data_IF_734463299645
#
_entry.id   IF_734463299645
#
_cell.length_a   1.000
_cell.length_b   1.000
_cell.length_c   1.000
_cell.angle_alpha   90.00
_cell.angle_beta   90.00
_cell.angle_gamma   90.00
#
_symmetry.space_group_name_H-M   'P 1'
#
loop_
_entity.id
_entity.type
_entity.pdbx_description
1 polymer ?
#
# COMPACT_ATOMS: atom_id res chain seq x y z
N UNK A 1 25.14 -59.47 -28.54
CA UNK A 1 24.35 -58.47 -28.33
C UNK A 1 22.53 -59.32 -28.36
N UNK A 2 22.05 -59.53 -28.14
CA UNK A 2 20.72 -59.95 -28.24
C UNK A 2 20.03 -58.82 -29.18
N UNK A 3 19.89 -59.46 -30.54
CA UNK A 3 18.88 -58.31 -31.51
C UNK A 3 17.97 -58.22 -30.80
N UNK A 4 16.96 -59.16 -29.90
CA UNK A 4 15.88 -58.67 -29.59
C UNK A 4 16.16 -57.24 -28.17
N UNK A 5 17.04 -57.22 -27.97
CA UNK A 5 17.32 -56.36 -26.68
C UNK A 5 17.54 -54.55 -27.09
N UNK A 6 18.36 -54.46 -28.81
CA UNK A 6 18.44 -53.68 -29.46
C UNK A 6 17.29 -53.41 -29.58
N UNK A 7 16.57 -54.09 -30.78
CA UNK A 7 14.63 -53.65 -30.60
C UNK A 7 13.93 -53.07 -30.07
N UNK A 8 13.68 -54.19 -28.68
CA UNK A 8 13.19 -53.69 -27.46
C UNK A 8 13.77 -51.78 -27.06
N UNK A 9 14.76 -51.77 -27.20
CA UNK A 9 15.06 -50.73 -26.83
C UNK A 9 15.24 -48.98 -27.63
N UNK A 10 15.58 -49.43 -29.07
CA UNK A 10 14.55 -48.48 -29.90
C UNK A 10 13.05 -48.29 -29.87
N UNK A 11 12.33 -49.10 -29.59
CA UNK A 11 11.41 -49.05 -30.19
C UNK A 11 10.75 -48.21 -28.56
N UNK A 12 11.32 -48.76 -27.11
CA UNK A 12 11.24 -47.85 -25.68
C UNK A 12 11.66 -46.46 -25.52
N UNK A 13 13.02 -46.32 -26.33
CA UNK A 13 13.38 -44.66 -26.60
C UNK A 13 12.36 -43.85 -27.52
N UNK A 14 11.69 -44.26 -28.32
CA UNK A 14 11.17 -43.31 -29.54
C UNK A 14 9.56 -43.41 -28.72
N UNK A 15 8.78 -44.55 -28.03
CA UNK A 15 7.80 -44.25 -26.93
C UNK A 15 7.94 -42.98 -26.14
N UNK A 16 8.95 -43.56 -25.19
CA UNK A 16 9.39 -42.34 -24.16
C UNK A 16 9.45 -40.91 -25.15
N UNK A 17 10.10 -40.66 -25.89
CA UNK A 17 10.38 -39.47 -26.66
C UNK A 17 8.83 -38.96 -26.94
N UNK A 18 8.19 -39.65 -27.32
CA UNK A 18 6.48 -39.28 -27.60
C UNK A 18 5.62 -39.22 -26.61
N UNK A 19 6.12 -39.80 -25.47
CA UNK A 19 5.24 -39.62 -23.96
C UNK A 19 5.92 -38.30 -23.58
N UNK A 20 6.92 -37.98 -23.94
CA UNK A 20 7.47 -36.50 -23.19
C UNK A 20 7.27 -35.57 -23.74
N UNK A 21 7.18 -35.57 -25.31
CA UNK A 21 6.82 -34.24 -26.32
C UNK A 21 4.41 -34.17 -26.02
N UNK A 22 4.48 -34.81 -25.71
CA UNK A 22 2.56 -34.92 -25.45
C UNK A 22 2.54 -34.45 -24.06
N UNK A 23 3.72 -34.85 -22.93
CA UNK A 23 3.12 -33.80 -22.07
C UNK A 23 3.76 -32.69 -21.91
N UNK A 24 4.72 -32.29 -22.44
CA UNK A 24 5.43 -31.03 -22.64
C UNK A 24 4.24 -30.06 -23.52
N UNK A 25 3.92 -30.97 -24.76
CA UNK A 25 2.93 -29.93 -25.20
C UNK A 25 1.61 -29.51 -24.86
N UNK A 26 1.02 -30.52 -23.67
CA UNK A 26 0.20 -30.37 -22.88
C UNK A 26 0.21 -29.25 -21.97
N UNK A 27 1.59 -29.00 -21.52
CA UNK A 27 1.69 -28.00 -20.60
C UNK A 27 1.62 -26.42 -21.45
N UNK A 28 2.09 -26.43 -22.52
CA UNK A 28 1.91 -25.41 -23.46
C UNK A 28 0.39 -25.05 -23.59
N UNK A 29 -0.88 -25.63 -23.44
CA UNK A 29 -2.43 -25.31 -24.38
C UNK A 29 -3.31 -25.66 -22.53
N UNK A 30 -2.75 -25.37 -21.58
CA UNK A 30 -3.62 -25.32 -20.68
C UNK A 30 -3.39 -23.69 -19.78
N UNK A 31 -4.29 -22.68 -20.16
CA UNK A 31 -4.30 -21.59 -19.69
C UNK A 31 -4.00 -21.83 -18.09
N UNK A 32 -3.65 -20.78 -17.36
CA UNK A 32 -3.75 -20.22 -16.01
C UNK A 32 -5.13 -20.95 -15.16
N UNK A 33 -5.23 -20.58 -14.00
CA UNK A 33 -6.46 -20.90 -12.61
C UNK A 33 -6.87 -22.40 -12.79
N UNK A 34 -5.93 -22.80 -11.64
CA UNK A 34 -6.57 -23.76 -10.36
C UNK A 34 -5.84 -24.28 -9.49
N UNK A 35 -4.38 -24.38 -10.01
CA UNK A 35 -3.44 -24.89 -9.55
C UNK A 35 -3.30 -23.60 -7.93
N UNK A 36 -3.83 -22.28 -7.60
CA UNK A 36 -3.38 -21.71 -6.55
C UNK A 36 -3.86 -21.87 -4.95
N UNK A 37 -5.47 -22.68 -5.47
CA UNK A 37 -5.78 -22.89 -3.80
C UNK A 37 -5.02 -24.24 -3.28
N UNK A 38 -5.28 -25.31 -4.14
CA UNK A 38 -4.85 -26.77 -3.30
C UNK A 38 -3.16 -26.23 -3.33
N UNK A 39 -2.77 -25.60 -4.44
CA UNK A 39 -0.94 -25.49 -4.13
C UNK A 39 -0.97 -24.52 -2.38
N UNK A 40 -1.48 -23.90 -2.26
CA UNK A 40 -1.73 -22.59 -0.65
C UNK A 40 -1.81 -23.69 0.34
N UNK A 41 -3.07 -24.46 -0.14
CA UNK A 41 -3.86 -25.54 0.84
C UNK A 41 -2.77 -26.43 1.22
N UNK A 42 -1.89 -27.05 0.25
CA UNK A 42 -0.26 -27.83 0.50
C UNK A 42 0.14 -27.54 1.17
N UNK A 43 0.57 -25.93 0.41
CA UNK A 43 1.83 -25.40 0.70
C UNK A 43 1.43 -24.50 3.00
N UNK A 44 0.12 -24.52 3.09
CA UNK A 44 -0.30 -24.34 4.43
C UNK A 44 -0.31 -25.59 5.34
N UNK A 45 -0.47 -26.41 4.55
CA UNK A 45 -0.67 -27.60 5.58
C UNK A 45 0.32 -28.47 5.72
N UNK A 46 1.60 -28.35 4.72
CA UNK A 46 3.06 -28.24 4.49
C UNK A 46 4.01 -27.12 5.94
N UNK A 47 3.63 -26.26 5.54
CA UNK A 47 4.16 -25.25 6.66
C UNK A 47 3.72 -26.23 8.13
N UNK A 48 2.32 -25.62 8.21
CA UNK A 48 1.84 -26.23 9.11
C UNK A 48 2.35 -27.77 9.96
N UNK A 49 2.95 -28.74 9.08
CA UNK A 49 3.43 -29.86 9.46
C UNK A 49 5.00 -29.85 10.50
N UNK A 50 5.80 -28.85 8.91
CA UNK A 50 6.37 -28.12 9.27
C UNK A 50 7.06 -26.96 11.23
N UNK A 51 5.96 -25.85 10.94
CA UNK A 51 5.86 -25.14 12.25
C UNK A 51 5.51 -25.67 13.26
N UNK A 52 4.64 -26.60 13.27
CA UNK A 52 4.18 -27.33 14.75
C UNK A 52 4.71 -28.01 15.37
N UNK A 53 5.51 -28.57 14.98
CA UNK A 53 6.37 -29.95 15.94
C UNK A 53 7.73 -29.76 16.17
N UNK A 54 7.72 -28.81 17.38
CA UNK A 54 9.53 -29.19 17.70
C UNK A 54 10.18 -30.00 17.98
N UNK A 55 11.36 -30.14 17.35
CA UNK A 55 12.30 -30.38 17.87
C UNK A 55 12.75 -32.22 17.85
N UNK A 56 14.13 -32.36 16.96
CA UNK A 56 13.83 -34.19 17.03
C UNK A 56 14.86 -34.56 18.37
N UNK A 57 14.78 -35.57 18.99
CA UNK A 57 14.92 -36.10 20.43
C UNK A 57 16.92 -36.33 20.32
N UNK A 58 17.39 -35.96 19.95
CA UNK A 58 19.10 -35.97 19.39
C UNK A 58 19.46 -34.61 19.27
N UNK A 59 18.99 -33.58 19.61
CA UNK A 59 19.72 -32.06 19.78
C UNK A 59 20.55 -31.54 20.51
N UNK A 60 20.99 -32.54 21.58
CA UNK A 60 22.00 -32.27 22.28
C UNK A 60 23.42 -32.50 22.61
N UNK A 61 23.67 -33.08 21.00
CA UNK A 61 25.03 -34.20 20.55
C UNK A 61 25.44 -33.19 19.44
N UNK A 62 25.40 -32.04 19.00
CA UNK A 62 26.24 -31.45 18.33
C UNK A 62 26.50 -29.36 18.74
N UNK A 63 27.21 -29.30 19.04
CA UNK A 63 27.62 -28.11 19.77
C UNK A 63 27.55 -26.55 18.88
N UNK A 64 26.71 -27.30 17.14
CA UNK A 64 26.57 -26.19 16.69
C UNK A 64 25.49 -25.37 16.46
N UNK A 65 25.17 -24.36 17.07
CA UNK A 65 24.06 -23.76 16.28
C UNK A 65 23.96 -23.41 14.87
N UNK A 66 22.78 -23.39 14.30
CA UNK A 66 21.76 -22.43 13.96
C UNK A 66 20.71 -22.45 14.13
N UNK A 67 19.76 -21.34 14.76
CA UNK A 67 18.96 -20.79 14.70
C UNK A 67 17.32 -21.63 14.53
N UNK A 68 16.62 -21.61 15.69
CA UNK A 68 15.03 -21.90 15.39
C UNK A 68 14.47 -21.09 14.19
N UNK A 69 14.77 -21.73 12.66
CA UNK A 69 13.26 -21.22 11.93
C UNK A 69 12.02 -21.92 12.07
N UNK A 70 11.30 -21.37 12.99
CA UNK A 70 10.02 -20.88 12.68
C UNK A 70 9.04 -20.05 13.15
N UNK A 71 8.09 -19.09 12.14
CA UNK A 71 7.36 -17.91 12.55
C UNK A 71 7.25 -18.17 13.60
N UNK A 72 7.64 -16.90 14.78
CA UNK A 72 6.83 -16.65 16.11
C UNK A 72 5.40 -16.36 16.17
N UNK A 73 4.64 -15.84 14.96
CA UNK A 73 3.89 -15.59 15.20
C UNK A 73 2.53 -15.29 13.48
N UNK A 74 1.65 -15.60 13.80
CA UNK A 74 1.00 -15.38 12.24
C UNK A 74 1.45 -14.04 11.57
N UNK A 75 1.41 -14.55 10.37
CA UNK A 75 1.53 -13.46 9.00
C UNK A 75 0.54 -13.09 8.41
N UNK A 76 -0.04 -11.75 8.02
CA UNK A 76 -0.98 -11.34 7.25
C UNK A 76 -0.76 -10.22 5.60
N UNK A 77 -1.74 -10.66 5.49
CA UNK A 77 -1.49 -9.79 3.74
C UNK A 77 -2.68 -9.35 3.60
N UNK A 78 -3.00 -8.34 2.67
CA UNK A 78 -3.71 -7.62 2.29
C UNK A 78 -3.44 -7.10 0.93
N UNK A 79 -4.18 -7.64 -0.63
CA UNK A 79 -3.66 -7.60 -1.82
C UNK A 79 -4.64 -6.05 -2.22
N UNK A 80 -3.52 -4.91 -2.54
CA UNK A 80 -4.36 -3.93 -3.30
C UNK A 80 -4.05 -4.02 -4.83
N UNK A 81 -4.98 -3.55 -5.42
CA UNK A 81 -5.06 -3.46 -6.98
C UNK A 81 -5.31 -1.64 -7.47
N UNK A 82 -4.41 -1.52 -8.20
CA UNK A 82 -4.31 -0.27 -8.72
C UNK A 82 -4.15 -0.34 -10.33
N UNK A 83 -5.53 0.37 -10.69
CA UNK A 83 -5.52 0.46 -12.02
C UNK A 83 -6.21 1.90 -12.71
N UNK A 84 -5.22 1.87 -13.82
CA UNK A 84 -5.36 2.58 -14.49
C UNK A 84 -5.93 2.73 -16.28
N UNK A 85 -7.25 3.41 -16.57
CA UNK A 85 -7.42 3.44 -17.71
C UNK A 85 -7.53 4.29 -18.24
N UNK A 86 -6.57 5.31 -17.80
CA UNK A 86 -6.60 6.49 -18.69
C UNK A 86 -5.77 6.50 -19.86
N UNK A 87 -4.99 5.64 -20.46
CA UNK A 87 -3.98 5.52 -21.27
C UNK A 87 -3.35 5.90 -21.53
N UNK A 88 -2.41 6.50 -20.41
CA UNK A 88 -1.34 6.91 -20.38
C UNK A 88 -0.36 5.94 -18.87
N UNK A 89 0.69 6.65 -19.08
CA UNK A 89 1.72 6.27 -17.94
C UNK A 89 1.93 6.86 -17.14
N UNK A 90 1.38 6.39 -15.78
CA UNK A 90 1.85 6.96 -14.76
C UNK A 90 2.87 6.54 -14.21
N UNK A 91 4.04 7.46 -13.77
CA UNK A 91 5.39 7.77 -12.91
C UNK A 91 5.17 8.41 -11.51
N UNK A 92 5.54 7.86 -10.54
CA UNK A 92 5.39 8.13 -9.06
C UNK A 92 4.23 8.59 -8.95
N UNK A 93 3.17 8.23 -9.34
CA UNK A 93 1.64 8.52 -8.66
C UNK A 93 1.47 8.28 -7.01
N UNK A 94 1.13 9.68 -6.72
CA UNK A 94 0.54 9.28 -4.98
C UNK A 94 -0.22 8.57 -5.08
N UNK A 95 -0.44 7.52 -4.15
CA UNK A 95 -1.52 7.15 -3.14
C UNK A 95 -1.21 7.04 -2.24
N UNK A 96 -2.80 7.30 -1.14
CA UNK A 96 -3.43 7.34 -0.29
C UNK A 96 -4.13 6.59 0.38
N UNK A 97 -3.88 5.07 0.63
CA UNK A 97 -4.89 4.45 0.30
C UNK A 97 -5.00 4.12 2.18
N UNK A 98 -6.68 4.21 3.09
CA UNK A 98 -6.75 4.02 4.43
C UNK A 98 -6.72 2.50 4.09
N UNK A 99 -6.47 1.81 5.25
CA UNK A 99 -6.38 0.24 5.32
C UNK A 99 -6.46 0.26 6.79
N UNK A 100 -8.01 -0.75 7.05
CA UNK A 100 -8.39 -0.78 7.91
C UNK A 100 -7.39 -2.29 8.87
N UNK A 101 -6.50 -2.71 9.00
CA UNK A 101 -5.57 -3.95 9.87
C UNK A 101 -6.34 -4.51 10.28
N UNK A 102 -7.07 -4.08 12.02
CA UNK A 102 -7.95 -4.56 12.96
C UNK A 102 -8.93 -4.10 13.46
N UNK A 103 -9.75 -4.19 12.89
CA UNK A 103 -10.93 -3.45 13.34
C UNK A 103 -11.30 -4.17 14.40
N UNK A 104 -11.43 -5.33 15.43
CA UNK A 104 -11.54 -5.71 16.54
C UNK A 104 -10.58 -5.82 17.50
N UNK A 105 -9.51 -4.93 17.19
CA UNK A 105 -8.52 -4.71 18.16
C UNK A 105 -7.72 -6.31 18.72
N UNK A 106 -7.67 -7.64 18.25
CA UNK A 106 -7.33 -8.22 18.34
C UNK A 106 -5.83 -8.36 18.65
N UNK A 107 -5.21 -7.24 18.60
CA UNK A 107 -3.69 -7.19 18.58
C UNK A 107 -2.98 -7.89 17.51
N UNK A 108 -3.55 -7.94 15.97
CA UNK A 108 -2.56 -8.29 15.00
C UNK A 108 -1.88 -7.71 14.21
N UNK A 109 -1.92 -6.06 14.01
CA UNK A 109 -0.77 -5.75 13.13
C UNK A 109 -0.03 -4.43 14.15
N UNK A 110 0.94 -4.43 13.89
CA UNK A 110 2.07 -3.64 14.53
C UNK A 110 2.58 -3.26 13.81
N UNK A 111 3.06 -1.26 13.33
CA UNK A 111 2.71 -0.69 12.35
C UNK A 111 4.46 -0.44 12.35
N UNK A 112 5.17 -1.39 12.96
CA UNK A 112 6.93 -1.77 12.43
C UNK A 112 6.35 -2.78 11.60
N UNK A 113 5.80 -3.55 11.96
CA UNK A 113 6.04 -5.13 10.95
C UNK A 113 5.44 -4.51 9.01
N UNK A 114 4.94 -3.23 8.89
CA UNK A 114 3.96 -3.32 7.88
C UNK A 114 5.36 -2.77 6.46
N UNK A 115 4.52 -4.28 5.49
CA UNK A 115 5.72 -3.81 4.27
C UNK A 115 5.31 -3.71 3.15
N UNK A 116 5.20 -2.69 2.41
CA UNK A 116 4.49 -3.33 0.58
C UNK A 116 5.30 -3.75 -0.08
N UNK A 117 5.05 -4.49 -0.84
CA UNK A 117 5.58 -5.32 -2.25
C UNK A 117 5.05 -5.07 -3.24
N UNK A 118 5.38 -5.17 -4.44
CA UNK A 118 4.92 -5.51 -6.03
C UNK A 118 4.57 -6.98 -6.36
N UNK A 119 4.60 -7.15 -7.39
CA UNK A 119 4.15 -8.84 -8.24
C UNK A 119 5.42 -9.58 -7.87
N UNK A 120 6.88 -8.93 -7.84
CA UNK A 120 8.30 -9.71 -8.12
C UNK A 120 9.13 -9.23 -6.66
N UNK A 121 8.49 -8.95 -5.31
CA UNK A 121 8.74 -9.02 -3.96
C UNK A 121 9.56 -7.60 -3.94
N UNK A 122 9.58 -6.77 -5.12
CA UNK A 122 10.65 -5.15 -4.60
C UNK A 122 9.46 -4.43 -3.88
N UNK A 123 10.19 -4.33 -2.72
CA UNK A 123 9.88 -3.09 -1.36
C UNK A 123 9.28 -2.05 -2.06
N UNK A 124 7.61 -1.61 -1.70
CA UNK A 124 7.54 -0.29 -2.01
C UNK A 124 7.76 0.91 -0.61
N UNK A 125 8.45 2.01 -0.59
CA UNK A 125 8.57 2.77 0.37
C UNK A 125 7.33 3.63 0.64
N UNK A 126 7.04 3.98 1.71
CA UNK A 126 5.79 4.49 2.37
C UNK A 126 5.63 5.19 3.58
N UNK A 127 4.93 6.25 3.63
CA UNK A 127 4.87 6.55 5.21
C UNK A 127 3.05 6.48 5.28
N UNK A 128 3.48 6.75 6.83
CA UNK A 128 2.02 6.55 7.52
C UNK A 128 1.09 7.97 7.62
N UNK A 129 -0.23 8.00 7.06
CA UNK A 129 -0.62 9.52 7.36
C UNK A 129 -2.09 9.28 8.19
N UNK A 130 -1.99 9.32 9.37
CA UNK A 130 -3.40 10.06 10.14
C UNK A 130 -3.59 7.98 10.65
N UNK A 131 -2.80 7.78 11.97
CA UNK A 131 -2.77 6.38 12.56
C UNK A 131 -3.48 6.55 13.30
N UNK A 132 -4.08 5.19 13.43
CA UNK A 132 -5.14 4.52 15.02
C UNK A 132 -4.89 3.52 15.56
N UNK A 133 -4.74 3.77 16.83
CA UNK A 133 -4.43 2.39 17.50
C UNK A 133 -5.32 2.12 18.65
N UNK A 134 -5.41 0.72 18.86
CA UNK A 134 -6.20 -0.06 19.91
C UNK A 134 -5.36 0.38 20.92
N UNK A 135 -6.09 0.08 21.88
CA UNK A 135 -6.33 0.30 23.70
C UNK A 135 -4.74 -0.19 24.02
N UNK A 136 -4.27 -1.27 23.40
CA UNK A 136 -3.14 -2.01 23.53
C UNK A 136 -2.08 -1.78 23.02
N UNK A 137 -2.04 -0.05 21.88
CA UNK A 137 -1.05 0.25 21.17
C UNK A 137 -0.65 -0.29 19.76
N UNK A 138 -1.44 -1.63 19.62
CA UNK A 138 -1.59 -2.33 18.48
C UNK A 138 -2.11 -1.33 17.24
N UNK A 139 -1.80 -0.97 15.40
CA UNK A 139 -2.56 -0.63 14.50
C UNK A 139 -3.80 -1.23 14.50
N UNK A 140 -4.69 -0.41 14.50
CA UNK A 140 -5.99 -0.23 14.14
C UNK A 140 -6.12 -0.38 12.55
N UNK A 141 -6.26 1.01 12.19
CA UNK A 141 -6.05 1.65 10.80
C UNK A 141 -5.03 2.60 10.42
N UNK A 142 -4.71 2.48 9.38
CA UNK A 142 -3.73 3.53 8.87
C UNK A 142 -4.19 4.47 8.03
N UNK A 143 -3.79 5.32 7.35
CA UNK A 143 -3.62 5.98 5.83
C UNK A 143 -2.04 5.36 4.97
N UNK A 144 -1.85 4.84 4.36
CA UNK A 144 -0.42 4.72 3.94
C UNK A 144 -0.57 5.22 2.48
N UNK A 145 0.32 6.22 2.09
CA UNK A 145 1.35 7.07 1.66
C UNK A 145 2.00 6.72 0.69
N UNK A 146 2.06 6.05 -0.49
CA UNK A 146 3.28 5.20 -1.46
C UNK A 146 3.16 6.27 -2.66
N UNK A 147 4.32 6.05 -3.30
CA UNK A 147 4.31 5.95 -4.98
C UNK A 147 4.39 4.86 -5.78
N UNK A 148 3.67 5.06 -6.90
CA UNK A 148 3.59 4.13 -7.80
C UNK A 148 3.98 4.62 -9.07
N UNK A 149 4.61 3.18 -9.90
CA UNK A 149 4.32 3.53 -11.30
C UNK A 149 3.15 2.48 -12.07
N UNK A 150 2.60 2.94 -13.03
CA UNK A 150 1.37 2.13 -13.43
C UNK A 150 1.29 2.65 -15.10
N UNK A 151 1.82 0.97 -15.07
CA UNK A 151 1.32 1.62 -16.95
C UNK A 151 0.20 1.60 -17.75
N UNK A 152 -0.58 2.33 -19.08
CA UNK A 152 -1.50 2.75 -19.33
C UNK A 152 -2.38 1.08 -19.69
N UNK A 153 -3.43 1.54 -18.99
CA UNK A 153 -4.60 0.41 -18.87
C UNK A 153 -4.14 -1.01 -18.70
N UNK A 154 -3.19 -0.74 -17.18
CA UNK A 154 -2.85 -2.01 -16.38
C UNK A 154 -3.71 -1.88 -15.91
N UNK A 155 -3.70 -2.89 -14.48
CA UNK A 155 -3.62 -3.29 -13.20
C UNK A 155 -2.50 -3.58 -12.78
N UNK A 156 -1.57 -2.82 -11.24
CA UNK A 156 -0.86 -3.22 -10.37
C UNK A 156 -1.33 -3.71 -9.91
N UNK A 157 -0.66 -4.79 -8.93
CA UNK A 157 -0.83 -5.51 -7.80
C UNK A 157 -0.11 -5.37 -6.83
N UNK A 158 -0.31 -4.52 -5.50
CA UNK A 158 0.70 -4.48 -4.84
C UNK A 158 0.05 -5.35 -2.95
N UNK A 159 1.05 -5.71 -2.28
CA UNK A 159 0.97 -6.87 -1.14
C UNK A 159 0.93 -6.31 -0.16
N UNK A 160 0.66 -6.07 1.11
CA UNK A 160 0.51 -5.73 2.25
C UNK A 160 0.88 -6.58 3.50
N UNK A 161 2.21 -7.05 3.77
CA UNK A 161 2.35 -7.60 4.93
C UNK A 161 2.65 -6.98 6.36
N UNK A 162 1.60 -7.58 7.33
CA UNK A 162 2.26 -7.35 8.70
C UNK A 162 1.83 -8.24 9.69
N UNK A 163 2.58 -8.53 10.68
CA UNK A 163 2.75 -9.34 11.66
C UNK A 163 2.27 -9.06 13.41
N UNK A 164 2.04 -9.97 14.43
CA UNK A 164 1.52 -9.59 16.22
C UNK A 164 3.06 -9.16 16.07
N UNK A 165 4.34 -8.43 16.05
CA UNK A 165 5.47 -8.27 16.72
C UNK A 165 5.88 -6.80 16.94
N UNK A 166 5.61 -6.40 18.50
CA UNK A 166 6.61 -4.91 19.05
C UNK A 166 8.24 -4.99 18.86
N UNK A 167 8.34 -6.20 19.02
CA UNK A 167 10.11 -5.80 18.49
C UNK A 167 10.56 -5.53 17.28
N UNK A 168 9.78 -5.43 16.20
CA UNK A 168 9.98 -5.01 15.04
C UNK A 168 10.25 -3.42 14.95
N UNK A 169 11.25 -2.75 14.74
CA UNK A 169 10.77 -0.66 14.59
C UNK A 169 10.21 -1.18 13.17
N UNK A 170 9.71 0.06 13.24
CA UNK A 170 9.21 0.98 11.64
C UNK A 170 10.71 0.88 10.96
N UNK A 171 10.63 0.62 9.63
CA UNK A 171 11.69 0.85 8.71
C UNK A 171 11.84 2.82 8.51
N UNK A 172 12.66 3.14 8.24
CA UNK A 172 12.75 4.49 7.71
C UNK A 172 12.92 4.12 6.41
N UNK A 173 12.34 4.82 5.57
CA UNK A 173 12.47 4.80 3.88
C UNK A 173 13.29 5.78 3.32
N UNK A 174 13.55 7.04 4.31
CA UNK A 174 14.08 8.32 4.21
C UNK A 174 13.28 9.34 3.14
N UNK A 175 13.79 9.97 2.39
CA UNK A 175 12.91 10.51 1.38
C UNK A 175 12.60 10.11 0.02
N UNK A 176 11.98 9.22 0.02
CA UNK A 176 11.34 8.63 -1.39
C UNK A 176 10.77 9.29 -2.27
N UNK A 177 9.52 10.15 -1.47
CA UNK A 177 9.02 11.38 -2.24
C UNK A 177 9.14 12.86 -2.37
N UNK A 178 8.91 13.56 -3.60
CA UNK A 178 8.57 15.07 -4.01
C UNK A 178 7.53 15.74 -3.18
N UNK A 179 6.96 15.32 -2.54
CA UNK A 179 5.68 15.62 -2.68
C UNK A 179 5.53 15.94 -0.70
N UNK A 180 5.40 17.34 -0.73
CA UNK A 180 5.59 17.99 0.57
C UNK A 180 4.09 17.99 1.03
N UNK A 181 2.66 18.47 0.22
CA UNK A 181 1.63 18.79 0.72
C UNK A 181 0.66 18.32 -0.64
N UNK A 182 -0.05 17.61 0.32
CA UNK A 182 -1.77 17.25 -0.52
C UNK A 182 -2.43 17.08 0.20
N UNK A 183 -3.55 18.53 0.01
CA UNK A 183 -4.86 18.07 0.36
C UNK A 183 -5.75 17.78 -1.16
N UNK A 184 -6.53 16.96 -0.23
CA UNK A 184 -7.39 16.37 -0.81
C UNK A 184 -8.89 17.24 -0.87
N UNK A 185 -8.88 18.04 0.34
CA UNK A 185 -10.61 18.25 0.47
C UNK A 185 -11.36 17.36 0.36
N UNK A 186 -11.35 16.33 0.90
CA UNK A 186 -12.31 15.56 1.01
C UNK A 186 -12.66 14.82 2.51
N UNK A 187 -12.38 15.41 3.37
CA UNK A 187 -12.87 15.39 4.67
C UNK A 187 -14.77 15.65 5.17
N UNK A 188 -15.26 16.76 4.65
CA UNK A 188 -16.26 16.82 4.74
C UNK A 188 -17.05 17.68 5.61
N UNK A 189 -15.90 17.65 6.68
CA UNK A 189 -16.31 18.20 8.18
C UNK A 189 -14.91 18.64 9.09
N UNK A 190 -15.29 19.39 9.88
CA UNK A 190 -14.43 19.90 10.73
C UNK A 190 -13.64 21.20 10.38
N UNK A 191 -12.73 21.49 11.03
CA UNK A 191 -12.08 22.19 11.06
C UNK A 191 -10.17 21.89 10.50
N UNK A 192 -10.14 21.12 9.91
CA UNK A 192 -8.66 20.48 9.52
C UNK A 192 -8.42 19.67 8.08
N UNK A 193 -7.94 20.26 7.22
CA UNK A 193 -7.62 19.56 5.94
C UNK A 193 -6.20 19.16 6.03
N UNK A 194 -6.46 17.40 5.88
CA UNK A 194 -5.45 16.50 6.40
C UNK A 194 -4.26 16.54 5.14
N UNK A 195 -3.21 16.29 5.45
CA UNK A 195 -2.46 16.44 4.66
C UNK A 195 -2.07 14.82 4.56
N UNK A 196 -2.01 14.44 2.92
CA UNK A 196 -2.31 13.07 2.48
C UNK A 196 -0.64 12.92 2.31
N UNK A 197 0.39 13.75 2.16
CA UNK A 197 1.68 13.33 1.64
C UNK A 197 2.68 12.85 2.72
N UNK A 198 2.18 12.53 3.68
CA UNK A 198 2.59 12.03 4.96
C UNK A 198 3.86 12.62 5.90
N UNK A 199 3.84 14.00 5.81
CA UNK A 199 4.69 14.88 6.24
C UNK A 199 4.38 15.51 7.43
N UNK A 200 2.93 15.25 7.46
CA UNK A 200 1.76 16.01 8.58
C UNK A 200 1.73 17.26 8.58
N UNK A 201 1.94 18.25 7.64
CA UNK A 201 1.31 19.18 7.07
C UNK A 201 0.03 19.99 7.03
N UNK A 202 -0.54 19.29 7.68
CA UNK A 202 -2.12 19.57 8.01
C UNK A 202 -2.33 20.92 7.98
N UNK A 203 -3.64 21.51 7.22
CA UNK A 203 -4.35 23.14 6.95
C UNK A 203 -4.87 22.89 8.41
N UNK A 204 -5.19 24.34 9.10
CA UNK A 204 -6.30 24.64 9.63
C UNK A 204 -7.33 25.19 9.14
N UNK A 205 -8.64 25.35 8.69
CA UNK A 205 -9.01 25.94 8.72
C UNK A 205 -9.66 27.45 9.60
N UNK A 206 -9.63 28.57 8.97
CA UNK A 206 -9.68 29.86 9.61
C UNK A 206 -10.89 30.79 8.94
N UNK A 207 -11.34 31.71 9.85
CA UNK A 207 -12.16 32.90 9.69
C UNK A 207 -11.13 33.86 10.17
N UNK A 208 -10.83 34.75 9.60
CA UNK A 208 -9.97 36.31 10.26
C UNK A 208 -11.06 36.92 10.98
N UNK A 209 -11.81 36.88 11.13
CA UNK A 209 -12.96 37.30 11.67
C UNK A 209 -13.28 36.79 13.45
N UNK A 210 -12.54 36.40 13.95
CA UNK A 210 -12.80 35.77 15.15
C UNK A 210 -14.13 35.87 16.39
N UNK A 211 -14.41 36.98 16.00
CA UNK A 211 -15.89 36.92 16.66
C UNK A 211 -17.40 36.59 15.98
N UNK A 212 -16.94 36.03 14.93
CA UNK A 212 -17.97 35.78 13.84
C UNK A 212 -19.54 36.23 14.12
N UNK A 213 -19.08 38.17 13.91
CA UNK A 213 -20.19 39.00 14.24
C UNK A 213 -20.87 39.45 13.23
N UNK A 214 -20.74 38.97 11.81
CA UNK A 214 -20.85 39.20 10.88
C UNK A 214 -21.67 37.98 9.95
N UNK A 215 -21.58 36.86 10.99
CA UNK A 215 -22.04 35.41 10.63
C UNK A 215 -21.43 35.07 9.75
N UNK A 216 -20.17 34.97 9.46
CA UNK A 216 -19.59 33.91 8.71
C UNK A 216 -18.31 33.30 9.55
N UNK A 217 -18.72 31.93 8.89
CA UNK A 217 -17.52 31.21 9.42
C UNK A 217 -16.36 30.37 8.46
N UNK A 218 -15.53 29.62 9.15
CA UNK A 218 -14.56 29.80 8.70
C UNK A 218 -14.96 28.61 6.89
N UNK A 219 -13.94 28.65 6.36
CA UNK A 219 -13.97 27.82 4.94
C UNK A 219 -14.97 26.95 5.04
N UNK A 220 -16.35 26.85 4.21
CA UNK A 220 -17.53 25.91 4.34
C UNK A 220 -16.82 24.42 3.32
N UNK A 221 -17.53 22.88 4.02
CA UNK A 221 -17.19 22.14 2.94
C UNK A 221 -18.64 22.15 1.59
N UNK A 222 -18.23 21.59 0.88
CA UNK A 222 -19.36 21.72 -0.11
C UNK A 222 -19.06 20.50 -1.09
N UNK A 223 -19.59 20.05 -2.06
CA UNK A 223 -19.35 19.18 -3.21
C UNK A 223 -18.33 19.88 -4.13
N UNK A 224 -17.48 19.13 -4.52
CA UNK A 224 -15.98 19.21 -4.98
C UNK A 224 -16.16 18.88 -6.29
N UNK A 225 -15.06 18.86 -7.34
CA UNK A 225 -14.82 18.61 -8.70
C UNK A 225 -14.92 17.01 -8.42
N UNK A 226 -13.99 16.90 -7.05
CA UNK A 226 -13.45 15.04 -6.83
C UNK A 226 -14.36 15.19 -5.66
N UNK A 227 -15.24 14.86 -5.10
CA UNK A 227 -15.54 14.14 -3.60
C UNK A 227 -15.82 15.31 -3.28
N UNK A 228 -15.10 16.02 -2.20
CA UNK A 228 -15.40 17.02 -1.50
C UNK A 228 -14.44 18.37 -2.32
N UNK A 229 -14.78 20.02 -1.07
CA UNK A 229 -13.60 21.31 -1.75
C UNK A 229 -14.11 21.86 -0.93
N UNK A 230 -13.39 23.13 -0.37
CA UNK A 230 -13.95 24.25 0.40
C UNK A 230 -14.25 25.34 -0.44
N UNK A 231 -15.41 26.18 -0.06
CA UNK A 231 -16.56 27.18 -0.61
C UNK A 231 -15.36 28.48 0.37
N UNK A 232 -14.96 29.17 -0.16
CA UNK A 232 -14.43 30.47 0.18
C UNK A 232 -15.42 31.90 0.10
N UNK A 233 -15.66 32.25 1.21
CA UNK A 233 -16.74 33.50 1.07
C UNK A 233 -15.88 34.89 0.37
N UNK A 234 -14.71 35.12 0.38
CA UNK A 234 -14.23 35.98 -0.58
C UNK A 234 -13.98 37.37 0.53
N UNK A 235 -14.24 37.22 1.83
CA UNK A 235 -14.11 38.23 2.50
C UNK A 235 -12.75 37.87 3.06
N UNK A 236 -12.90 37.06 4.45
CA UNK A 236 -11.44 36.67 5.05
C UNK A 236 -11.51 35.17 5.84
N UNK A 237 -12.19 33.96 4.88
CA UNK A 237 -11.60 32.93 4.80
C UNK A 237 -10.31 32.54 4.50
N UNK A 238 -9.46 31.64 5.16
CA UNK A 238 -7.92 30.85 4.39
C UNK A 238 -8.26 29.70 5.10
N UNK A 239 -7.26 28.65 4.59
CA UNK A 239 -6.37 27.36 5.17
C UNK A 239 -4.90 27.79 6.02
N UNK A 240 -4.76 28.16 6.88
CA UNK A 240 -3.65 28.07 7.53
C UNK A 240 -2.70 26.71 7.56
N UNK A 241 -1.41 26.93 7.19
CA UNK A 241 -0.30 25.74 6.89
C UNK A 241 0.59 25.76 8.27
N UNK A 242 1.68 24.62 8.85
CA UNK A 242 2.32 25.28 9.28
C UNK A 242 3.65 26.05 9.30
N UNK A 243 4.21 26.19 9.91
CA UNK A 243 5.54 27.32 9.64
C UNK A 243 6.62 26.97 8.96
N UNK A 244 7.08 25.01 9.20
CA UNK A 244 7.81 24.57 8.45
C UNK A 244 7.16 24.38 7.50
N UNK A 245 6.29 25.23 6.46
CA UNK A 245 6.55 25.00 5.20
C UNK A 245 6.79 26.90 4.77
N UNK A 246 7.05 27.21 5.19
CA UNK A 246 7.05 28.93 5.10
C UNK A 246 8.41 28.96 3.97
N UNK A 247 9.75 28.30 3.96
CA UNK A 247 10.89 28.13 3.65
C UNK A 247 10.47 27.44 2.34
N UNK A 248 9.50 26.39 2.22
CA UNK A 248 9.69 25.97 1.18
C UNK A 248 8.69 26.41 0.01
N UNK A 249 8.01 27.53 0.32
CA UNK A 249 7.50 28.47 -0.30
C UNK A 249 7.98 29.40 -0.77
N UNK A 250 9.58 29.78 -0.57
CA UNK A 250 10.09 30.92 -1.13
C UNK A 250 10.58 30.25 -2.66
N UNK A 251 10.48 30.90 -3.91
CA UNK A 251 10.91 30.26 -5.16
C UNK A 251 11.90 30.64 -5.18
N UNK A 252 12.34 31.79 -4.42
CA UNK A 252 14.06 32.04 -4.79
C UNK A 252 15.02 30.61 -4.14
N UNK A 253 14.60 30.08 -3.14
CA UNK A 253 15.04 28.84 -2.21
C UNK A 253 15.46 27.50 -3.00
N UNK A 254 14.06 27.39 -3.42
CA UNK A 254 13.54 25.85 -3.75
C UNK A 254 13.00 26.00 -4.99
N UNK A 255 13.02 25.15 -6.36
CA UNK A 255 12.12 25.29 -7.70
C UNK A 255 10.67 24.23 -6.61
N UNK A 256 9.72 24.85 -7.13
CA UNK A 256 8.25 24.64 -6.45
C UNK A 256 7.21 24.61 -7.32
N UNK A 257 6.81 23.36 -7.52
CA UNK A 257 5.70 22.92 -8.59
C UNK A 257 3.95 23.16 -7.59
N UNK A 258 3.14 23.76 -7.88
CA UNK A 258 2.07 23.91 -7.20
C UNK A 258 0.75 23.19 -8.62
N UNK A 259 -0.13 22.41 -7.95
CA UNK A 259 -1.39 22.62 -8.71
C UNK A 259 -2.25 22.20 -7.90
N UNK A 260 -3.84 23.07 -8.26
CA UNK A 260 -4.68 23.24 -7.89
C UNK A 260 -5.99 22.85 -8.39
N UNK A 261 -7.25 22.43 -8.06
CA UNK A 261 -8.58 22.53 -8.58
C UNK A 261 -9.38 23.76 -7.81
N UNK A 262 -9.33 24.74 -9.11
CA UNK A 262 -9.99 26.10 -8.67
C UNK A 262 -11.27 26.01 -8.90
N UNK A 263 -12.65 26.32 -8.51
CA UNK A 263 -13.31 26.66 -9.42
C UNK A 263 -14.00 28.82 -8.81
N UNK A 264 -13.95 29.47 -9.75
CA UNK A 264 -13.81 30.99 -9.07
C UNK A 264 -15.44 31.23 -9.24
N UNK A 265 -16.13 32.06 -7.79
CA UNK A 265 -17.31 32.21 -7.98
C UNK A 265 -17.00 34.10 -8.93
N UNK A 266 -18.08 34.07 -9.80
CA UNK A 266 -18.26 34.96 -10.43
C UNK A 266 -19.14 35.83 -10.17
N UNK A 267 -18.67 37.36 -9.50
CA UNK A 267 -19.69 38.44 -9.13
C UNK A 267 -20.56 39.17 -10.47
N UNK A 268 -21.33 38.23 -10.21
CA UNK A 268 -22.65 39.31 -11.33
C UNK A 268 -23.84 39.58 -10.40
N UNK A 269 -23.27 41.24 -10.51
CA UNK A 269 -24.31 42.12 -10.45
C UNK A 269 -25.84 41.58 -10.91
N UNK A 270 -26.65 41.07 -10.04
CA UNK A 270 -27.80 41.77 -10.70
C UNK A 270 -28.39 43.40 -11.14
N UNK A 271 -28.03 43.15 -12.42
CA UNK A 271 -28.72 43.65 -13.65
C UNK A 271 -29.91 44.61 -13.59
#
# INVERSE_FOLDING_TARGET
>A
MNVDLIVASSIFIIFISAVFFYLFGFQKQVPSWQSLIELRKRAADLMNEIVTQGKPENWEKENVLPSKIGLASSAYLIPILISDESGYNRINEPIAQEIVFDENCRNIAWNGTIRIFDENFNEIPFKFVNQTFCPSGFLQKAILFFEVNVSANSTKKLQIFFYNSTQVKSKDYGNFSSLVLWLKFDEGSGNIAYDYSGNNNHGTLHDANSTNDDGDTPPQWVDGKVGKALDFDGVDDYVSLPLTLRDLTDPTVNPVTILVWWMPKTTESPN
#
